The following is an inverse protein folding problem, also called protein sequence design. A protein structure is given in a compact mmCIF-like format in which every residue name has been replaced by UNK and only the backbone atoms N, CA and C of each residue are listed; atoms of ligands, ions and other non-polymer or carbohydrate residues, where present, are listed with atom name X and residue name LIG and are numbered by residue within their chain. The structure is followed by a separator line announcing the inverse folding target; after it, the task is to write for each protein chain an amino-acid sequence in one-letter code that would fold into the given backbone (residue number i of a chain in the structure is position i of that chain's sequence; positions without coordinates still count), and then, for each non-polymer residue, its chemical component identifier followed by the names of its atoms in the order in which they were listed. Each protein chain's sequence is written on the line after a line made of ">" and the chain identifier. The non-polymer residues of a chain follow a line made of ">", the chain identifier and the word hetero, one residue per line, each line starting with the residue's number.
data_IF_028001815047
#
_entry.id   IF_028001815047
#
_cell.length_a   1.000
_cell.length_b   1.000
_cell.length_c   1.000
_cell.angle_alpha   90.00
_cell.angle_beta   90.00
_cell.angle_gamma   90.00
#
_symmetry.space_group_name_H-M   'P 1'
#
loop_
_entity.id
_entity.type
_entity.pdbx_description
1 polymer ?
#
# COMPACT_ATOMS: atom_id res chain seq x y z
N UNK A 1 4.70 -19.43 -1.59
CA UNK A 1 2.96 -18.78 -1.76
C UNK A 1 3.00 -17.69 -1.21
N UNK A 2 2.42 -16.93 -2.59
CA UNK A 2 2.44 -15.25 -2.66
C UNK A 2 1.28 -15.18 -1.59
N UNK A 3 0.15 -16.09 -1.59
CA UNK A 3 -1.24 -15.53 -0.66
C UNK A 3 -0.82 -15.57 0.28
N UNK A 4 0.07 -16.92 1.24
CA UNK A 4 0.05 -16.61 2.20
C UNK A 4 1.13 -15.80 2.98
N UNK A 5 1.87 -15.28 1.81
CA UNK A 5 2.91 -13.98 2.17
C UNK A 5 2.37 -12.94 2.41
N UNK A 6 1.07 -12.77 1.52
CA UNK A 6 0.02 -11.41 1.09
C UNK A 6 -0.78 -11.81 2.93
N UNK A 7 -1.55 -12.55 3.23
CA UNK A 7 -2.16 -12.82 4.45
C UNK A 7 -1.47 -12.53 5.72
N UNK A 8 0.26 -12.70 6.23
CA UNK A 8 1.55 -12.64 6.90
C UNK A 8 1.72 -11.00 6.50
N UNK A 9 1.66 -10.43 6.05
CA UNK A 9 2.30 -8.88 6.07
C UNK A 9 0.46 -7.86 5.98
N UNK A 10 -0.72 -8.53 5.67
CA UNK A 10 -1.46 -7.90 5.92
C UNK A 10 -1.79 -7.82 7.10
N UNK A 11 -1.71 -9.03 8.17
CA UNK A 11 -2.07 -9.27 9.75
C UNK A 11 -1.18 -8.44 10.15
N UNK A 12 0.32 -8.26 9.93
CA UNK A 12 0.98 -7.37 10.10
C UNK A 12 0.79 -5.94 10.39
N UNK A 13 0.32 -5.55 9.18
CA UNK A 13 -0.05 -4.25 8.78
C UNK A 13 -1.49 -3.94 9.84
N UNK A 14 -2.52 -4.28 9.70
CA UNK A 14 -3.69 -4.10 10.72
C UNK A 14 -3.20 -4.21 11.86
N UNK A 15 -2.35 -4.82 12.62
CA UNK A 15 -1.71 -4.53 13.68
C UNK A 15 -0.63 -3.49 14.20
N UNK A 16 -0.14 -3.17 13.61
CA UNK A 16 0.50 -1.86 13.01
C UNK A 16 -0.54 -0.73 13.02
N UNK A 17 -1.36 -0.45 12.88
CA UNK A 17 -2.23 0.51 12.12
C UNK A 17 -3.13 0.58 13.54
N UNK A 18 -3.43 -0.74 14.04
CA UNK A 18 -4.68 -0.83 15.28
C UNK A 18 -3.67 -0.07 16.16
N UNK A 19 -2.18 0.42 16.22
CA UNK A 19 -1.49 0.90 17.51
C UNK A 19 -1.43 2.57 17.44
N UNK A 20 -1.86 3.18 16.17
CA UNK A 20 -1.32 4.27 15.62
C UNK A 20 -2.60 5.43 16.23
N UNK A 21 -1.91 6.20 17.03
CA UNK A 21 -2.62 7.64 17.58
C UNK A 21 -2.57 8.82 16.25
N UNK A 22 -3.57 9.81 16.33
CA UNK A 22 -3.12 10.70 15.31
C UNK A 22 -1.54 11.43 15.03
N UNK A 23 -1.51 11.95 16.09
CA UNK A 23 0.17 12.40 16.38
C UNK A 23 0.97 11.68 15.88
N UNK A 24 1.02 10.10 15.85
CA UNK A 24 1.84 9.43 15.03
C UNK A 24 2.41 9.41 13.51
N UNK A 25 1.26 10.49 12.80
CA UNK A 25 1.34 10.68 11.73
C UNK A 25 2.18 11.63 11.09
N UNK A 26 2.63 12.48 11.86
CA UNK A 26 3.11 13.26 12.07
C UNK A 26 4.73 12.84 11.98
N UNK A 27 5.11 11.76 12.88
CA UNK A 27 6.92 11.32 12.77
C UNK A 27 6.84 11.34 12.03
N UNK A 28 8.35 12.10 11.03
CA UNK A 28 9.12 12.00 9.90
C UNK A 28 9.37 10.42 9.62
N UNK A 29 9.77 10.00 8.93
CA UNK A 29 10.03 8.70 8.82
C UNK A 29 11.60 8.41 7.74
N UNK A 30 11.30 9.47 6.79
CA UNK A 30 12.33 9.73 6.16
C UNK A 30 12.81 11.26 6.04
N UNK A 31 14.07 11.38 6.09
CA UNK A 31 14.70 12.56 5.96
C UNK A 31 15.59 13.13 4.74
N UNK A 32 15.29 11.99 3.83
CA UNK A 32 16.12 11.99 2.46
C UNK A 32 15.25 12.85 1.52
N UNK A 33 14.08 13.61 1.67
CA UNK A 33 13.06 13.68 1.17
C UNK A 33 12.79 15.33 1.09
N UNK A 34 12.65 16.17 0.24
CA UNK A 34 12.30 17.59 0.76
C UNK A 34 10.76 18.09 0.03
N UNK A 35 9.72 17.76 0.75
CA UNK A 35 10.06 18.08 1.85
C UNK A 35 9.77 16.63 2.93
N UNK A 36 10.85 16.30 4.08
CA UNK A 36 10.86 15.33 4.55
C UNK A 36 9.43 14.36 4.91
N UNK A 37 9.15 13.01 4.72
CA UNK A 37 7.95 12.03 4.34
C UNK A 37 7.83 12.21 5.78
N UNK A 38 6.58 12.14 6.31
CA UNK A 38 6.30 11.62 7.47
C UNK A 38 5.48 10.66 7.31
N UNK A 39 5.34 9.49 8.55
CA UNK A 39 4.41 8.19 8.48
C UNK A 39 3.04 8.58 7.80
N UNK A 40 2.71 9.78 7.93
CA UNK A 40 1.04 9.90 7.76
C UNK A 40 1.35 9.86 5.72
N UNK A 41 2.13 10.55 5.01
CA UNK A 41 2.52 10.64 3.87
C UNK A 41 2.72 9.30 3.03
N UNK A 42 4.06 8.35 3.99
CA UNK A 42 4.27 7.01 3.53
C UNK A 42 2.97 6.24 3.54
N UNK A 43 2.06 6.42 4.15
CA UNK A 43 1.06 5.26 4.58
C UNK A 43 -0.22 5.71 3.32
N UNK A 44 -0.01 7.02 3.25
CA UNK A 44 -0.84 7.26 1.63
C UNK A 44 -0.24 7.05 0.20
N UNK A 45 1.24 7.25 0.15
CA UNK A 45 2.02 6.66 -0.53
C UNK A 45 1.91 4.77 -1.25
N UNK A 46 1.85 3.72 0.21
CA UNK A 46 1.31 3.13 -0.04
C UNK A 46 0.26 2.52 -0.58
N UNK A 47 -0.69 2.98 0.08
CA UNK A 47 -2.18 3.11 -0.61
C UNK A 47 -2.54 3.32 -2.05
N UNK A 48 -1.37 4.33 -2.67
CA UNK A 48 -1.71 4.92 -3.82
C UNK A 48 -0.90 4.11 -4.59
N UNK A 49 -0.01 3.28 -3.89
CA UNK A 49 0.83 2.04 -4.94
C UNK A 49 -0.12 1.00 -5.24
N UNK A 50 -0.67 0.26 -3.85
CA UNK A 50 -1.47 -0.59 -3.95
C UNK A 50 -3.16 -0.40 -5.21
N UNK A 51 -3.33 1.24 -4.94
CA UNK A 51 -4.72 1.30 -6.09
C UNK A 51 -3.95 1.40 -7.06
N UNK A 52 -2.52 1.21 -7.47
CA UNK A 52 -2.41 1.68 -9.14
C UNK A 52 -1.75 0.43 -9.39
N UNK A 53 -1.48 -0.64 -8.89
CA UNK A 53 -1.26 -1.81 -9.08
C UNK A 53 -2.35 -3.12 -9.42
N UNK A 54 -3.77 -2.68 -8.31
CA UNK A 54 -4.93 -3.52 -8.67
C UNK A 54 -5.49 -2.85 -9.93
N UNK A 55 -5.43 -1.64 -10.45
CA UNK A 55 -5.56 -1.35 -11.44
C UNK A 55 -5.21 -2.02 -12.60
N UNK A 56 -4.18 -1.51 -12.57
CA UNK A 56 -2.84 -2.70 -14.08
C UNK A 56 -3.21 -3.93 -13.91
N UNK A 57 -3.66 -4.85 -12.67
CA UNK A 57 -3.98 -6.23 -12.64
C UNK A 57 -5.29 -6.34 -13.24
N UNK A 58 -6.26 -5.61 -12.66
CA UNK A 58 -7.66 -5.28 -13.43
C UNK A 58 -7.76 -5.14 -14.63
N UNK A 59 -7.19 -4.40 -15.21
CA UNK A 59 -6.80 -4.01 -16.89
C UNK A 59 -6.36 -5.25 -18.06
N UNK A 60 -5.73 -5.68 -16.85
CA UNK A 60 -4.90 -7.00 -18.34
C UNK A 60 -5.77 -7.99 -17.85
N UNK A 61 -6.57 -8.35 -16.49
CA UNK A 61 -7.53 -9.23 -16.95
C UNK A 61 -8.64 -9.27 -17.79
N UNK A 62 -8.93 -7.69 -17.81
CA UNK A 62 -10.18 -7.19 -18.47
C UNK A 62 -9.25 -7.82 -20.18
N UNK A 63 -8.34 -7.23 -20.65
CA UNK A 63 -7.84 -7.47 -22.02
C UNK A 63 -7.51 -8.82 -21.95
N UNK A 64 -7.10 -9.90 -21.18
CA UNK A 64 -7.21 -11.67 -21.07
C UNK A 64 -8.93 -12.14 -21.69
N UNK A 65 -9.34 -11.80 -20.99
CA UNK A 65 -10.88 -12.13 -20.86
C UNK A 65 -11.20 -11.63 -22.64
N UNK A 66 -11.25 -10.45 -23.17
CA UNK A 66 -11.69 -9.74 -24.37
C UNK A 66 -11.11 -10.64 -25.30
N UNK A 67 -9.59 -11.11 -25.05
CA UNK A 67 -9.15 -11.93 -26.10
C UNK A 67 -9.50 -13.44 -26.12
N UNK A 68 -9.87 -13.78 -25.46
CA UNK A 68 -10.27 -15.31 -25.35
C UNK A 68 -12.28 -15.04 -25.49
N UNK A 69 -12.95 -14.31 -25.62
CA UNK A 69 -14.34 -14.31 -26.18
C UNK A 69 -14.20 -13.94 -28.03
#
# INVERSE_FOLDING_TARGET
>A
MLTGYYDAVHDQTLEALRGLAAKDLERVVDERWDPPVTLGVRLVSVLSDDLQHIGQAAYLRGLLQSAAS
#
